data_IF_994848822070
#
_entry.id   IF_994848822070
#
_cell.length_a   1.000
_cell.length_b   1.000
_cell.length_c   1.000
_cell.angle_alpha   90.00
_cell.angle_beta   90.00
_cell.angle_gamma   90.00
#
_symmetry.space_group_name_H-M   'P 1'
#
loop_
_entity.id
_entity.type
_entity.pdbx_description
1 polymer ?
#
# COMPACT_ATOMS: atom_id res chain seq x y z
N UNK A 1 8.21 -19.71 -22.04
CA UNK A 1 7.95 -18.74 -20.61
C UNK A 1 8.30 -17.29 -20.61
N UNK A 2 6.64 -16.49 -20.39
CA UNK A 2 7.31 -15.24 -20.42
C UNK A 2 7.91 -14.75 -18.81
N UNK A 3 9.19 -14.14 -19.33
CA UNK A 3 10.45 -13.21 -18.25
C UNK A 3 9.42 -12.60 -17.76
N UNK A 4 8.88 -12.23 -16.72
CA UNK A 4 8.31 -11.23 -15.72
C UNK A 4 9.38 -10.52 -15.38
N UNK A 5 9.86 -9.37 -15.91
CA UNK A 5 10.65 -8.58 -16.17
C UNK A 5 10.72 -7.78 -14.74
N UNK A 6 11.21 -8.14 -13.48
CA UNK A 6 11.76 -7.61 -12.79
C UNK A 6 12.41 -6.42 -12.74
N UNK A 7 11.54 -5.06 -12.67
CA UNK A 7 12.65 -3.87 -12.77
C UNK A 7 13.14 -3.50 -11.45
N UNK A 8 14.53 -3.77 -11.28
CA UNK A 8 14.98 -3.44 -10.12
C UNK A 8 15.18 -1.87 -10.07
N UNK A 9 15.04 -1.38 -8.63
CA UNK A 9 15.52 -0.25 -8.46
C UNK A 9 15.99 -0.37 -6.71
N UNK A 10 16.74 1.07 -6.40
CA UNK A 10 17.40 1.24 -5.24
C UNK A 10 16.29 2.52 -4.36
N UNK A 11 15.99 1.51 -3.38
CA UNK A 11 15.32 2.32 -2.35
C UNK A 11 16.33 3.08 -1.29
N UNK A 12 16.14 4.19 -0.92
CA UNK A 12 16.66 5.00 -0.10
C UNK A 12 15.57 5.24 1.35
N UNK A 13 15.81 4.41 2.22
CA UNK A 13 14.89 4.13 3.55
C UNK A 13 15.50 4.92 5.21
N UNK A 14 15.08 5.47 5.87
CA UNK A 14 15.27 5.70 7.14
C UNK A 14 15.62 4.45 7.37
N UNK A 15 16.33 4.04 8.66
CA UNK A 15 16.85 3.01 9.77
C UNK A 15 15.58 2.55 9.85
N UNK A 16 14.70 3.16 10.50
CA UNK A 16 13.94 2.39 11.19
C UNK A 16 12.39 1.80 10.67
N UNK A 17 12.67 2.78 8.95
CA UNK A 17 11.81 2.20 8.28
C UNK A 17 11.98 1.04 7.53
N UNK A 18 13.37 0.69 7.48
CA UNK A 18 13.95 -0.86 6.83
C UNK A 18 13.82 -1.51 8.24
N UNK A 19 14.25 -1.99 9.37
CA UNK A 19 14.13 -2.56 10.16
C UNK A 19 12.59 -3.30 10.41
N UNK A 20 11.79 -2.33 10.46
CA UNK A 20 10.25 -1.97 10.92
C UNK A 20 9.88 -3.28 9.68
N UNK A 21 9.90 -3.38 8.45
CA UNK A 21 9.73 -3.72 7.07
C UNK A 21 10.56 -5.17 7.25
N UNK A 22 11.71 -5.26 7.50
CA UNK A 22 12.56 -6.40 7.97
C UNK A 22 12.27 -7.57 8.32
N UNK A 23 11.25 -6.83 9.75
CA UNK A 23 10.81 -7.44 11.20
C UNK A 23 9.46 -8.65 10.30
N UNK A 24 8.43 -7.13 9.74
CA UNK A 24 7.19 -7.75 9.25
C UNK A 24 7.76 -8.77 8.00
N UNK A 25 8.85 -8.92 7.06
CA UNK A 25 8.67 -9.26 6.29
C UNK A 25 8.87 -10.85 6.62
N UNK A 26 9.85 -11.22 7.96
CA UNK A 26 10.33 -12.62 8.34
C UNK A 26 9.15 -12.61 9.26
N UNK A 27 8.31 -12.13 10.03
CA UNK A 27 7.07 -12.45 10.70
C UNK A 27 6.02 -13.46 9.99
N UNK A 28 6.04 -12.84 8.47
CA UNK A 28 5.04 -13.07 7.38
C UNK A 28 6.06 -14.34 6.55
N UNK A 29 7.36 -14.92 6.73
CA UNK A 29 7.71 -15.59 5.73
C UNK A 29 7.93 -15.30 4.25
N UNK A 30 8.12 -13.75 4.32
CA UNK A 30 8.39 -12.87 3.44
C UNK A 30 9.52 -12.96 3.02
N UNK A 31 10.28 -12.42 1.57
CA UNK A 31 11.46 -11.82 1.57
C UNK A 31 10.78 -9.94 1.51
N UNK A 32 11.95 -9.67 2.24
CA UNK A 32 11.49 -7.57 2.38
C UNK A 32 11.36 -7.33 1.19
N UNK A 33 11.57 -7.78 -0.11
CA UNK A 33 10.90 -7.41 -1.30
C UNK A 33 9.36 -7.57 -1.92
N UNK A 34 8.81 -8.72 -1.16
CA UNK A 34 7.42 -9.25 -1.45
C UNK A 34 7.03 -8.40 -0.26
N UNK A 35 7.33 -8.16 1.09
CA UNK A 35 6.74 -7.35 1.77
C UNK A 35 6.74 -5.71 1.60
N UNK A 36 7.59 -5.48 0.97
CA UNK A 36 7.31 -4.13 -0.24
C UNK A 36 6.22 -4.47 -0.75
N UNK A 37 6.15 -5.06 -1.98
CA UNK A 37 5.61 -5.32 -3.33
C UNK A 37 3.98 -5.10 -2.28
N UNK A 38 3.80 -5.90 -1.54
CA UNK A 38 2.18 -6.53 -0.79
C UNK A 38 1.66 -5.10 0.25
N UNK A 39 2.69 -4.43 0.55
CA UNK A 39 2.25 -3.39 1.66
C UNK A 39 1.67 -2.18 0.32
N UNK A 40 2.35 -2.06 -1.13
CA UNK A 40 2.32 -1.06 -1.90
C UNK A 40 1.03 -1.06 -2.33
N UNK A 41 0.58 -2.51 -2.73
CA UNK A 41 -0.70 -2.83 -3.93
C UNK A 41 -1.83 -2.37 -2.77
N UNK A 42 -1.44 -2.69 -1.20
CA UNK A 42 -2.69 -2.45 -0.46
C UNK A 42 -2.83 -1.52 0.14
N UNK A 43 -1.84 -0.73 -0.32
CA UNK A 43 -1.81 0.88 -0.22
C UNK A 43 -2.84 2.04 -1.06
N UNK A 44 -2.02 0.98 -2.54
CA UNK A 44 -3.22 1.64 -3.73
C UNK A 44 -4.88 1.02 -3.47
N UNK A 45 -4.53 0.17 -3.36
CA UNK A 45 -6.62 -0.63 -3.20
C UNK A 45 -6.81 0.21 -2.23
N UNK A 46 -6.72 0.66 -1.07
CA UNK A 46 -7.39 1.55 0.18
C UNK A 46 -7.75 2.99 -0.66
N UNK A 47 -6.40 3.42 -1.78
CA UNK A 47 -6.65 4.79 -2.00
C UNK A 47 -7.75 5.11 -2.98
N UNK A 48 -7.90 3.79 -3.35
CA UNK A 48 -8.82 3.90 -4.70
C UNK A 48 -10.23 3.58 -3.90
N UNK A 49 -10.48 2.64 -2.84
CA UNK A 49 -11.60 2.39 -2.26
C UNK A 49 -12.29 3.42 -1.49
N UNK A 50 -11.73 4.37 -1.52
CA UNK A 50 -12.03 5.59 -1.10
C UNK A 50 -13.49 6.11 -1.73
N UNK A 51 -14.61 6.12 -1.77
CA UNK A 51 -15.64 6.50 -2.39
C UNK A 51 -15.40 8.40 -2.27
N UNK A 52 -15.47 8.79 -3.01
CA UNK A 52 -15.80 10.89 -3.02
C UNK A 52 -16.81 10.60 -1.98
N UNK A 53 -16.94 10.66 -0.96
CA UNK A 53 -17.97 10.77 0.04
C UNK A 53 -17.88 12.54 0.21
N UNK A 54 -18.07 13.16 -1.02
CA UNK A 54 -18.32 14.88 -1.17
C UNK A 54 -19.61 14.86 -2.05
N UNK A 55 -20.72 15.29 -1.06
CA UNK A 55 -22.05 15.54 -2.03
C UNK A 55 -23.03 15.03 -2.07
N UNK A 56 -23.86 14.76 -0.94
CA UNK A 56 -24.97 14.82 -0.32
C UNK A 56 -25.52 15.18 1.13
N UNK A 57 -25.04 16.62 1.04
CA UNK A 57 -26.26 17.64 2.07
C UNK A 57 -27.33 17.24 1.24
N UNK A 58 -28.23 16.64 2.08
CA UNK A 58 -29.47 16.97 1.57
C UNK A 58 -30.28 17.94 2.60
N UNK A 59 -30.18 18.93 1.82
CA UNK A 59 -31.49 20.08 2.75
C UNK A 59 -32.64 19.26 2.81
N UNK A 60 -32.71 19.10 4.22
CA UNK A 60 -33.82 18.72 4.19
C UNK A 60 -35.03 19.88 5.22
N UNK A 61 -35.36 20.60 3.78
CA UNK A 61 -36.88 21.34 3.72
C UNK A 61 -37.49 21.18 5.44
N UNK A 62 -38.02 22.08 6.14
CA UNK A 62 -38.91 21.73 7.16
C UNK A 62 -40.25 22.15 6.40
N UNK A 63 -41.13 21.44 6.69
CA UNK A 63 -42.95 22.14 6.24
C UNK A 63 -43.12 23.35 7.29
#
# INVERSE_FOLDING_TARGET
MRNTEVAGFQLRLNRAVKERLTNEAQRNFRSLNNEINVRLIASLEKENARPVAAGQASDAVNP
#
